data_IF_216831994430
#
_entry.id   IF_216831994430
#
_cell.length_a   1.000
_cell.length_b   1.000
_cell.length_c   1.000
_cell.angle_alpha   90.00
_cell.angle_beta   90.00
_cell.angle_gamma   90.00
#
_symmetry.space_group_name_H-M   'P 1'
#
loop_
_entity.id
_entity.type
_entity.pdbx_description
1 polymer ?
#
# COMPACT_ATOMS: atom_id res chain seq x y z
N UNK A 1 5.43 -6.27 -5.85
CA UNK A 1 4.60 -6.38 -4.87
C UNK A 1 3.18 -7.17 -4.86
N UNK A 2 2.69 -8.03 -3.64
CA UNK A 2 2.15 -8.88 -3.56
C UNK A 2 0.50 -8.44 -2.47
N UNK A 3 -0.86 -8.82 -2.75
CA UNK A 3 -1.79 -8.63 -1.78
C UNK A 3 -2.64 -10.25 -1.72
N UNK A 4 -2.87 -10.30 -0.28
CA UNK A 4 -3.60 -11.72 0.17
C UNK A 4 -4.47 -11.67 1.15
N UNK A 5 -5.83 -12.37 0.34
CA UNK A 5 -6.21 -12.27 1.72
C UNK A 5 -6.03 -12.92 2.81
N UNK A 6 -6.29 -12.45 3.97
CA UNK A 6 -5.25 -12.90 5.60
C UNK A 6 -6.19 -13.88 5.82
N UNK A 7 -7.23 -13.94 6.11
CA UNK A 7 -7.58 -15.18 6.37
C UNK A 7 -7.28 -16.60 5.86
N UNK A 8 -7.40 -16.53 4.46
CA UNK A 8 -7.31 -17.78 3.77
C UNK A 8 -5.78 -17.80 2.38
N UNK A 9 -5.19 -17.00 2.73
CA UNK A 9 -3.67 -17.07 2.07
C UNK A 9 -3.84 -16.68 0.55
N UNK A 10 -4.84 -16.53 0.07
CA UNK A 10 -5.56 -16.23 -1.23
C UNK A 10 -4.93 -15.26 -1.94
N UNK A 11 -4.00 -15.44 -2.90
CA UNK A 11 -3.57 -14.04 -3.69
C UNK A 11 -4.76 -13.61 -4.35
N UNK A 12 -4.57 -11.94 -4.17
CA UNK A 12 -6.02 -11.22 -4.69
C UNK A 12 -5.64 -10.59 -5.79
N UNK A 13 -3.82 -10.16 -5.44
CA UNK A 13 -3.54 -9.18 -6.54
C UNK A 13 -1.82 -9.50 -6.50
N UNK A 14 -0.84 -9.40 -7.58
CA UNK A 14 0.35 -9.44 -7.15
C UNK A 14 0.42 -7.95 -8.46
N UNK A 15 1.90 -7.23 -8.55
CA UNK A 15 2.41 -6.56 -9.57
C UNK A 15 4.11 -6.17 -9.22
N UNK A 16 4.51 -6.07 -10.31
CA UNK A 16 5.63 -6.28 -10.05
C UNK A 16 6.27 -5.05 -10.46
N UNK A 17 5.50 -3.66 -10.66
CA UNK A 17 5.82 -2.76 -11.34
C UNK A 17 6.37 -1.59 -10.20
N UNK A 18 7.38 -0.59 -10.39
CA UNK A 18 7.91 0.17 -9.08
C UNK A 18 7.17 0.78 -8.45
N UNK A 19 6.20 1.24 -8.30
CA UNK A 19 5.04 2.02 -7.35
C UNK A 19 5.39 3.03 -6.58
N UNK A 20 6.86 3.28 -5.80
CA UNK A 20 7.71 3.99 -5.03
C UNK A 20 7.58 5.44 -6.01
N UNK A 21 8.24 5.37 -7.17
CA UNK A 21 8.41 6.37 -7.99
C UNK A 21 7.56 7.14 -8.38
N UNK A 22 8.14 8.58 -7.80
CA UNK A 22 7.61 9.89 -7.19
C UNK A 22 7.21 10.72 -8.51
N UNK A 23 5.88 11.61 -8.65
CA UNK A 23 6.22 12.42 -9.78
C UNK A 23 5.03 11.65 -10.79
N UNK A 24 4.48 10.76 -10.70
CA UNK A 24 3.76 9.86 -11.57
C UNK A 24 2.59 9.83 -10.77
N UNK A 25 1.53 9.30 -11.35
CA UNK A 25 0.56 8.67 -10.81
C UNK A 25 0.23 7.17 -11.60
N UNK A 26 0.75 6.35 -10.62
CA UNK A 26 0.31 4.83 -11.01
C UNK A 26 -0.63 4.45 -11.18
N UNK A 27 -0.89 3.33 -11.82
CA UNK A 27 -2.66 2.66 -11.79
C UNK A 27 -2.30 1.01 -10.89
N UNK A 28 -3.70 0.51 -10.19
CA UNK A 28 -3.27 -0.43 -9.92
C UNK A 28 -5.26 -1.42 -10.20
N UNK A 29 -4.55 -2.12 -10.84
CA UNK A 29 -6.02 -2.91 -11.24
C UNK A 29 -6.61 -4.07 -9.76
N UNK A 30 -7.61 -3.76 -8.96
CA UNK A 30 -7.84 -4.83 -7.70
C UNK A 30 -8.89 -5.41 -8.50
N UNK A 31 -8.63 -6.64 -7.75
CA UNK A 31 -10.33 -7.49 -7.65
C UNK A 31 -11.28 -7.02 -6.64
N UNK A 32 -12.22 -6.98 -6.95
CA UNK A 32 -13.52 -6.24 -6.41
C UNK A 32 -13.85 -7.01 -4.77
N UNK A 33 -13.04 -7.87 -4.80
CA UNK A 33 -13.68 -9.09 -3.98
C UNK A 33 -12.51 -8.68 -2.84
N UNK A 34 -11.82 -7.81 -3.24
CA UNK A 34 -10.55 -7.47 -1.63
C UNK A 34 -11.71 -6.59 -1.04
N UNK A 35 -12.36 -5.79 -1.32
CA UNK A 35 -13.41 -5.19 -0.62
C UNK A 35 -14.01 -5.63 0.79
N UNK A 36 -14.06 -7.04 0.42
CA UNK A 36 -14.76 -7.92 1.85
C UNK A 36 -13.96 -9.03 2.30
N UNK A 37 -12.67 -8.72 2.44
CA UNK A 37 -11.59 -9.96 3.20
C UNK A 37 -11.49 -8.20 4.64
N UNK A 38 -11.72 -8.94 5.38
CA UNK A 38 -11.73 -8.70 6.81
C UNK A 38 -10.24 -7.61 7.35
N UNK A 39 -8.98 -8.45 6.62
CA UNK A 39 -7.92 -7.90 6.49
C UNK A 39 -7.21 -8.71 5.08
N UNK A 40 -5.92 -7.60 4.68
CA UNK A 40 -5.46 -8.13 3.48
C UNK A 40 -4.11 -8.02 4.17
N UNK A 41 -3.87 -9.16 3.80
CA UNK A 41 -1.56 -9.30 3.74
C UNK A 41 -1.00 -8.87 2.93
N UNK A 42 -0.38 -7.63 2.76
CA UNK A 42 0.67 -7.08 2.30
C UNK A 42 1.66 -7.66 1.95
N UNK A 43 2.64 -8.21 0.80
CA UNK A 43 4.18 -8.60 1.25
C UNK A 43 4.83 -7.19 -0.11
N UNK A 44 5.69 -6.02 0.15
CA UNK A 44 6.25 -5.42 -0.28
C UNK A 44 7.92 -5.98 -0.45
N UNK A 45 8.63 -6.70 -2.10
CA UNK A 45 9.97 -6.68 -1.96
C UNK A 45 10.53 -5.48 -2.48
N UNK A 46 11.83 -4.99 -2.04
CA UNK A 46 12.34 -3.80 -2.57
C UNK A 46 13.86 -4.11 -1.98
N UNK A 47 14.79 -2.94 -2.80
CA UNK A 47 16.36 -3.12 -2.39
C UNK A 47 16.52 -1.43 -2.04
N UNK A 48 17.53 -1.87 -1.43
CA UNK A 48 17.94 -0.37 -1.00
C UNK A 48 19.86 -0.23 -1.18
N UNK A 49 19.87 0.39 -1.84
CA UNK A 49 21.96 0.83 -1.83
C UNK A 49 22.41 1.04 -0.54
N UNK A 50 21.57 2.32 -0.08
CA UNK A 50 21.88 2.85 1.22
C UNK A 50 21.27 2.68 2.68
N UNK A 51 22.11 2.62 3.43
CA UNK A 51 21.85 2.02 5.02
C UNK A 51 20.14 3.01 5.40
N UNK A 52 19.42 2.32 5.92
CA UNK A 52 18.59 3.20 6.65
C UNK A 52 18.31 2.43 8.31
N UNK A 53 18.08 3.77 8.64
CA UNK A 53 18.34 3.50 10.48
C UNK A 53 16.75 3.13 10.76
N UNK A 54 15.80 3.54 10.31
CA UNK A 54 14.17 3.53 10.90
C UNK A 54 13.31 3.24 9.21
N UNK A 55 13.61 2.64 8.71
CA UNK A 55 12.90 2.68 7.19
C UNK A 55 10.95 2.51 7.97
N UNK A 56 10.22 3.66 7.51
CA UNK A 56 8.76 3.45 7.57
C UNK A 56 8.23 4.19 6.31
N UNK A 57 6.62 3.78 6.31
CA UNK A 57 5.80 4.19 5.63
C UNK A 57 4.72 4.88 5.97
N UNK A 58 4.29 6.25 5.50
CA UNK A 58 2.91 6.53 5.89
C UNK A 58 1.78 6.29 4.95
N UNK A 59 0.65 5.73 5.00
CA UNK A 59 -0.03 5.74 3.55
C UNK A 59 -1.49 6.62 4.25
N UNK A 60 -2.11 7.68 3.66
CA UNK A 60 -3.32 8.26 3.03
C UNK A 60 -4.04 7.48 1.87
N UNK A 61 -5.34 6.89 2.20
CA UNK A 61 -6.36 6.58 1.40
C UNK A 61 -7.21 7.76 1.09
N UNK A 62 -6.98 8.26 0.11
CA UNK A 62 -8.27 9.28 -0.78
C UNK A 62 -9.38 8.85 -1.19
N UNK A 63 -10.18 9.59 -1.02
CA UNK A 63 -11.52 9.00 -1.88
C UNK A 63 -11.99 10.91 -2.26
N UNK A 64 -12.08 10.92 -3.39
CA UNK A 64 -12.23 12.35 -4.30
C UNK A 64 -11.78 13.94 -3.25
N UNK A 65 -10.46 13.09 -2.85
CA UNK A 65 -9.54 14.33 -2.17
C UNK A 65 -10.10 14.48 -1.10
N UNK A 66 -10.80 13.36 -0.33
CA UNK A 66 -11.07 13.59 1.28
C UNK A 66 -10.18 12.39 2.10
N UNK A 67 -9.10 12.66 2.81
CA UNK A 67 -8.68 11.41 3.61
C UNK A 67 -9.73 10.50 4.31
N UNK A 68 -9.69 8.99 4.35
CA UNK A 68 -10.40 8.45 4.50
C UNK A 68 -10.09 7.77 5.93
N UNK A 69 -8.66 7.06 5.49
CA UNK A 69 -8.10 6.25 6.46
C UNK A 69 -6.25 7.00 6.33
N UNK A 70 -5.48 6.23 7.55
CA UNK A 70 -4.46 6.70 7.48
C UNK A 70 -3.41 5.69 8.48
N UNK A 71 -2.81 4.86 7.71
CA UNK A 71 -1.81 3.63 7.78
C UNK A 71 -0.10 3.84 8.11
N UNK A 72 0.28 3.04 9.50
CA UNK A 72 1.77 3.77 9.61
C UNK A 72 1.91 2.12 9.50
N UNK A 73 3.36 2.14 9.60
CA UNK A 73 3.96 1.36 8.89
C UNK A 73 5.41 0.77 8.97
N UNK A 74 6.06 0.14 10.02
CA UNK A 74 7.66 0.64 10.45
C UNK A 74 8.49 -1.12 9.86
N UNK A 75 9.41 -0.95 9.45
CA UNK A 75 9.81 -2.22 9.12
C UNK A 75 11.39 -2.20 10.02
N UNK A 76 12.16 -1.01 9.95
CA UNK A 76 12.70 -0.80 10.90
C UNK A 76 14.56 -0.79 10.09
N UNK A 77 15.16 -1.36 10.68
CA UNK A 77 16.93 -1.19 9.95
C UNK A 77 16.74 -1.65 8.41
N UNK A 78 17.10 -1.21 7.59
CA UNK A 78 17.91 -1.46 6.28
C UNK A 78 19.24 -1.67 6.04
N UNK A 79 20.04 -3.12 5.81
CA UNK A 79 21.41 -3.55 5.47
C UNK A 79 21.70 -2.28 4.10
N UNK A 80 22.57 -2.11 3.66
CA UNK A 80 22.81 -1.26 2.61
C UNK A 80 23.12 -2.65 1.68
N UNK A 81 23.00 -2.27 0.62
CA UNK A 81 23.16 -3.05 -0.84
C UNK A 81 21.89 -4.19 -0.11
N UNK A 82 20.97 -4.04 0.64
CA UNK A 82 19.96 -5.82 0.61
C UNK A 82 19.28 -5.50 0.09
N UNK A 83 18.32 -6.41 0.08
CA UNK A 83 17.09 -6.99 -0.93
C UNK A 83 16.06 -7.48 0.38
N UNK A 84 14.65 -6.84 0.43
CA UNK A 84 13.87 -7.05 1.73
C UNK A 84 12.57 -7.76 1.28
N UNK A 85 12.17 -8.61 1.86
CA UNK A 85 11.11 -8.91 1.63
C UNK A 85 10.11 -8.31 3.22
N UNK A 86 8.92 -7.47 3.08
CA UNK A 86 8.21 -6.80 4.00
C UNK A 86 6.97 -7.57 4.09
N UNK A 87 6.14 -7.69 5.09
CA UNK A 87 5.12 -8.65 5.53
C UNK A 87 3.95 -7.40 6.45
N UNK A 88 3.10 -6.74 5.77
CA UNK A 88 2.44 -6.02 6.81
C UNK A 88 1.05 -6.28 6.60
N UNK A 89 -0.14 -6.21 7.88
CA UNK A 89 -1.53 -6.28 7.84
C UNK A 89 -2.26 -5.01 7.49
N UNK A 90 -3.35 -4.71 6.39
CA UNK A 90 -4.09 -3.94 6.56
C UNK A 90 -5.56 -4.63 6.79
N UNK A 91 -6.30 -3.77 8.49
CA UNK A 91 -7.55 -4.35 8.91
C UNK A 91 -8.43 -3.47 7.88
N UNK A 92 -9.56 -3.76 7.54
CA UNK A 92 -10.69 -3.51 6.86
C UNK A 92 -11.52 -2.99 7.76
N UNK A 93 -12.00 -1.64 7.21
CA UNK A 93 -12.68 -1.01 8.16
C UNK A 93 -13.91 -1.87 8.58
N UNK A 94 -14.92 -1.36 9.13
CA UNK A 94 -16.30 -2.41 9.30
C UNK A 94 -16.95 -1.97 7.95
N UNK A 95 -17.89 -2.95 7.85
CA UNK A 95 -18.67 -3.53 6.46
C UNK A 95 -19.79 -2.31 6.86
N UNK A 96 -20.18 -1.66 7.69
CA UNK A 96 -21.29 -0.87 7.48
C UNK A 96 -20.71 0.91 6.86
N UNK A 97 -19.35 0.86 6.68
CA UNK A 97 -18.53 2.16 5.89
C UNK A 97 -18.37 1.95 4.83
N UNK A 98 -18.19 0.43 4.31
CA UNK A 98 -17.60 0.42 3.06
C UNK A 98 -18.52 0.67 1.99
N UNK A 99 -18.09 1.52 1.02
CA UNK A 99 -18.48 1.90 0.10
C UNK A 99 -18.63 0.69 -1.19
N UNK A 100 -19.54 0.90 -2.18
CA UNK A 100 -19.93 0.60 -3.19
C UNK A 100 -18.59 0.31 -4.15
N UNK A 101 -17.97 -1.05 -4.55
CA UNK A 101 -16.52 -0.78 -5.55
C UNK A 101 -16.99 0.01 -6.72
N UNK A 102 -18.29 0.32 -7.25
CA UNK A 102 -18.82 1.21 -8.28
C UNK A 102 -18.80 2.76 -8.21
N UNK A 103 -18.43 2.76 -6.70
CA UNK A 103 -18.69 3.96 -6.33
C UNK A 103 -16.67 4.53 -6.21
N UNK A 104 -16.20 3.78 -5.57
CA UNK A 104 -14.26 3.45 -5.35
C UNK A 104 -14.22 3.61 -6.59
N UNK A 105 -14.23 2.66 -7.31
CA UNK A 105 -13.40 2.17 -8.57
C UNK A 105 -12.57 3.77 -9.54
N UNK A 106 -11.40 4.42 -9.75
CA UNK A 106 -10.92 5.20 -10.29
C UNK A 106 -10.80 6.17 -9.15
N UNK A 107 -11.72 6.54 -8.46
CA UNK A 107 -11.66 7.55 -7.55
C UNK A 107 -10.53 7.66 -6.11
N UNK A 108 -9.89 6.41 -5.40
CA UNK A 108 -9.48 5.71 -4.74
C UNK A 108 -8.14 6.53 -5.12
N UNK A 109 -7.15 6.83 -4.53
CA UNK A 109 -6.01 7.32 -4.67
C UNK A 109 -5.27 6.95 -2.91
N UNK A 110 -4.25 6.13 -3.37
CA UNK A 110 -3.66 5.72 -2.15
C UNK A 110 -1.94 6.82 -2.28
N UNK A 111 -1.98 7.93 -1.62
CA UNK A 111 -0.39 8.31 -1.18
C UNK A 111 0.21 7.05 -0.09
N UNK A 112 1.23 7.23 -0.77
CA UNK A 112 2.64 6.01 0.09
C UNK A 112 4.11 7.72 0.41
N UNK A 113 4.18 7.69 1.37
CA UNK A 113 5.13 8.37 1.79
C UNK A 113 6.17 7.62 2.50
N UNK A 114 7.57 7.29 2.16
CA UNK A 114 8.97 6.69 2.58
C UNK A 114 9.65 7.73 3.43
N UNK A 115 10.01 7.00 4.15
CA UNK A 115 10.85 7.79 5.15
C UNK A 115 11.91 6.61 5.90
N UNK A 116 13.16 7.51 6.52
CA UNK A 116 14.33 6.87 7.18
C UNK A 116 14.06 8.08 8.52
N UNK A 117 13.27 6.96 9.55
CA UNK A 117 12.96 7.93 10.78
C UNK A 117 12.30 9.63 10.37
N UNK A 118 12.35 10.55 10.42
CA UNK A 118 11.98 11.59 10.07
C UNK A 118 12.14 12.11 8.34
N UNK A 119 13.57 11.82 8.02
CA UNK A 119 13.88 11.58 6.79
C UNK A 119 12.47 11.35 5.25
N UNK A 120 12.26 12.25 4.46
CA UNK A 120 11.45 12.37 3.71
C UNK A 120 11.77 11.53 2.82
N UNK A 121 12.02 10.65 1.96
CA UNK A 121 12.71 9.75 1.25
C UNK A 121 12.03 9.88 -0.18
N UNK A 122 10.45 9.72 -0.43
CA UNK A 122 9.75 9.94 -1.63
C UNK A 122 8.73 9.68 -1.26
N UNK A 123 7.60 10.46 -2.11
CA UNK A 123 5.66 10.55 -2.13
C UNK A 123 5.44 10.23 -3.34
N UNK A 124 4.99 8.69 -3.51
CA UNK A 124 3.95 8.35 -4.67
C UNK A 124 2.76 8.10 -4.25
N UNK A 125 2.20 8.36 -5.65
CA UNK A 125 0.90 8.07 -5.62
C UNK A 125 -0.06 7.01 -6.94
N UNK A 126 -0.62 5.99 -6.03
CA UNK A 126 -1.32 4.86 -6.85
C UNK A 126 -2.99 5.24 -7.06
N UNK A 127 -3.54 4.96 -7.59
CA UNK A 127 -5.00 4.99 -8.38
C UNK A 127 -5.67 3.79 -8.29
N UNK A 128 -6.51 3.53 -7.94
CA UNK A 128 -6.91 2.24 -7.54
C UNK A 128 -8.53 1.83 -8.49
N UNK A 129 -8.07 1.27 -9.19
CA UNK A 129 -9.25 0.33 -9.83
C UNK A 129 -9.69 -0.78 -9.36
N UNK A 130 -11.69 -1.28 -8.89
CA UNK A 130 -11.66 -2.25 -8.64
C UNK A 130 -12.70 -2.89 -9.77
N UNK A 131 -11.86 -3.96 -10.01
CA UNK A 131 -12.36 -4.88 -11.13
C UNK A 131 -13.36 -6.43 -10.95
#
# INVERSE_FOLDING_TARGET
>A
MNLRDAETGKILWQGTEDLSVPGVEHEARVPKKILKCKAVSRELNFSSAEQMEKFRLEQKVYFKGQCLEEWFFEFGFVIPNSTNTWQSLIEAAPESQMMPASVLTGNVIIETKFFDDDLLVSTSRVRLFYV
#
